data_IF_281335160041
#
_entry.id   IF_281335160041
#
_cell.length_a   1.000
_cell.length_b   1.000
_cell.length_c   1.000
_cell.angle_alpha   90.00
_cell.angle_beta   90.00
_cell.angle_gamma   90.00
#
_symmetry.space_group_name_H-M   'P 1'
#
loop_
_entity.id
_entity.type
_entity.pdbx_description
1 polymer ?
#
# COMPACT_ATOMS: atom_id res chain seq x y z
N UNK A 1 3.74 10.29 12.55
CA UNK A 1 4.42 9.59 10.99
C UNK A 1 4.84 11.12 10.29
N UNK A 2 5.34 10.89 9.28
CA UNK A 2 5.43 11.83 8.29
C UNK A 2 4.12 11.89 7.50
N UNK A 3 3.46 13.60 7.27
CA UNK A 3 2.31 13.56 6.61
C UNK A 3 1.93 12.52 5.54
N UNK A 4 3.66 12.87 4.77
CA UNK A 4 3.10 12.20 3.44
C UNK A 4 2.99 10.50 3.24
N UNK A 5 3.71 9.76 4.47
CA UNK A 5 3.95 8.52 4.95
C UNK A 5 2.16 8.32 5.56
N UNK A 6 1.43 9.03 6.01
CA UNK A 6 -0.01 8.89 6.69
C UNK A 6 -0.70 8.78 5.31
N UNK A 7 -0.57 10.23 4.44
CA UNK A 7 -1.56 10.08 3.22
C UNK A 7 -1.25 8.53 2.42
N UNK A 8 -0.24 8.15 1.66
CA UNK A 8 -0.25 7.12 1.22
C UNK A 8 -0.26 5.96 1.61
N UNK A 9 -0.48 5.58 3.17
CA UNK A 9 -1.06 4.45 4.19
C UNK A 9 -2.56 4.62 3.81
N UNK A 10 -2.94 6.08 4.00
CA UNK A 10 -4.36 6.08 4.23
C UNK A 10 -5.40 5.66 2.95
N UNK A 11 -4.47 6.41 1.78
CA UNK A 11 -4.73 6.24 -0.02
C UNK A 11 -5.38 4.68 0.03
N UNK A 12 -4.47 3.92 0.36
CA UNK A 12 -4.55 2.00 0.41
C UNK A 12 -5.52 1.75 1.07
N UNK A 13 -5.42 2.50 2.37
CA UNK A 13 -6.28 1.93 3.69
C UNK A 13 -8.33 2.54 3.15
N UNK A 14 -8.49 3.21 2.47
CA UNK A 14 -9.94 3.65 1.66
C UNK A 14 -9.95 3.56 0.76
N UNK A 15 -9.58 3.15 0.03
CA UNK A 15 -9.26 2.32 -1.67
C UNK A 15 -9.40 3.71 -2.63
N UNK A 16 -8.54 5.10 -2.23
CA UNK A 16 -8.62 6.49 -2.64
C UNK A 16 -8.79 6.28 -4.39
N UNK A 17 -9.91 6.72 -4.90
CA UNK A 17 -10.14 6.95 -6.55
C UNK A 17 -9.46 8.14 -6.83
N UNK A 18 -8.17 7.88 -7.70
CA UNK A 18 -7.52 9.24 -7.43
C UNK A 18 -8.15 9.98 -8.82
N UNK A 19 -8.45 9.47 -9.77
CA UNK A 19 -9.75 9.92 -11.26
C UNK A 19 -10.45 10.94 -10.69
N UNK A 20 -11.31 9.92 -9.78
CA UNK A 20 -12.44 10.97 -9.43
C UNK A 20 -12.62 11.81 -8.02
N UNK A 21 -11.17 11.42 -7.37
CA UNK A 21 -11.01 11.98 -6.24
C UNK A 21 -11.87 11.72 -4.96
N UNK A 22 -12.39 10.12 -4.72
CA UNK A 22 -13.45 9.68 -3.51
C UNK A 22 -12.94 8.51 -3.21
N UNK A 23 -13.12 8.16 -2.01
CA UNK A 23 -12.82 6.89 -1.31
C UNK A 23 -14.06 6.16 -1.51
N UNK A 24 -13.34 4.47 -2.16
CA UNK A 24 -13.91 3.53 -3.17
C UNK A 24 -14.96 2.92 -1.46
N UNK A 25 -14.21 2.61 -0.29
CA UNK A 25 -14.36 2.04 0.57
C UNK A 25 -15.16 2.85 1.62
N UNK A 26 -16.29 1.55 1.81
CA UNK A 26 -17.24 2.54 2.29
C UNK A 26 -17.26 3.19 4.04
N UNK A 27 -17.18 4.38 4.48
CA UNK A 27 -17.68 4.72 5.60
C UNK A 27 -18.32 3.87 6.40
N UNK A 28 -18.94 2.98 6.79
CA UNK A 28 -19.36 1.95 7.50
C UNK A 28 -18.16 0.92 7.80
N UNK A 29 -17.25 0.80 6.64
CA UNK A 29 -16.12 -0.34 6.75
C UNK A 29 -15.21 0.46 7.64
N UNK A 30 -14.68 2.05 6.75
CA UNK A 30 -13.52 2.50 7.35
C UNK A 30 -13.34 3.16 9.02
N UNK A 31 -12.25 2.42 10.03
CA UNK A 31 -12.17 3.27 10.70
C UNK A 31 -11.83 4.36 11.19
N UNK A 32 -11.28 5.32 10.26
CA UNK A 32 -11.57 6.92 10.30
C UNK A 32 -13.22 7.68 10.30
N UNK A 33 -13.77 6.80 9.44
CA UNK A 33 -15.30 6.94 9.35
C UNK A 33 -16.08 7.27 10.44
N UNK A 34 -17.30 7.92 10.57
CA UNK A 34 -17.84 8.30 11.28
C UNK A 34 -19.03 7.94 12.04
N UNK A 35 -19.09 6.25 11.67
CA UNK A 35 -19.83 5.08 12.55
C UNK A 35 -18.76 4.60 13.34
N UNK A 36 -17.04 4.73 13.01
CA UNK A 36 -16.21 3.81 13.68
C UNK A 36 -15.49 4.78 14.45
N UNK A 37 -15.01 5.90 14.20
CA UNK A 37 -14.24 6.74 15.01
C UNK A 37 -14.44 7.33 16.70
N UNK A 38 -15.53 6.42 16.77
CA UNK A 38 -15.95 6.67 18.31
C UNK A 38 -16.44 7.94 18.89
N UNK A 39 -16.33 8.99 18.31
CA UNK A 39 -16.63 10.58 17.85
C UNK A 39 -18.07 10.75 16.80
N UNK A 40 -18.44 9.73 16.34
CA UNK A 40 -19.65 10.52 15.40
C UNK A 40 -19.56 11.40 14.74
N UNK A 41 -17.99 11.82 14.36
CA UNK A 41 -17.80 13.22 13.50
C UNK A 41 -17.29 12.85 12.10
N UNK A 42 -17.19 13.34 11.22
CA UNK A 42 -16.87 13.15 9.99
C UNK A 42 -15.14 12.66 9.89
N UNK A 43 -14.60 11.93 8.97
CA UNK A 43 -13.13 11.51 9.23
C UNK A 43 -12.45 12.50 8.84
N UNK A 44 -12.51 13.79 8.45
CA UNK A 44 -11.73 14.62 8.11
C UNK A 44 -11.94 15.34 9.61
N UNK A 45 -12.70 15.50 10.19
CA UNK A 45 -12.80 16.07 11.50
C UNK A 45 -11.91 15.90 12.86
N UNK A 46 -12.15 14.17 12.58
CA UNK A 46 -11.85 13.07 13.42
C UNK A 46 -10.15 13.13 13.22
N UNK A 47 -9.67 13.17 12.37
CA UNK A 47 -7.74 13.65 12.32
C UNK A 47 -7.88 14.79 12.65
N UNK A 48 -8.37 16.06 12.88
CA UNK A 48 -8.05 17.11 13.34
C UNK A 48 -8.37 17.22 14.85
N UNK A 49 -9.24 16.19 15.27
CA UNK A 49 -10.05 16.29 16.75
C UNK A 49 -8.77 15.32 17.24
N UNK A 50 -8.24 14.35 16.70
CA UNK A 50 -7.50 13.14 17.18
C UNK A 50 -6.43 12.90 16.71
N UNK A 51 -5.55 13.89 16.09
CA UNK A 51 -4.25 13.32 15.21
C UNK A 51 -4.03 11.90 15.37
N UNK A 52 -3.30 11.86 16.66
CA UNK A 52 -2.91 10.53 17.47
C UNK A 52 -3.68 9.57 17.23
N UNK A 53 -5.04 9.08 17.22
CA UNK A 53 -5.55 7.94 17.32
C UNK A 53 -5.69 7.91 15.49
N UNK A 54 -5.62 8.82 14.60
CA UNK A 54 -5.80 8.96 13.52
C UNK A 54 -4.69 8.11 12.64
N UNK A 55 -3.35 8.65 13.06
CA UNK A 55 -2.37 8.13 12.98
C UNK A 55 -1.80 6.72 13.24
N UNK A 56 -2.95 5.82 14.65
CA UNK A 56 -2.34 4.63 15.07
C UNK A 56 -3.69 3.62 14.26
N UNK A 57 -4.37 3.96 14.23
CA UNK A 57 -5.46 3.78 13.32
C UNK A 57 -4.89 2.93 11.57
N UNK A 58 -4.30 4.45 10.73
CA UNK A 58 -3.26 3.89 9.98
C UNK A 58 -2.16 3.03 9.67
N UNK A 59 -1.53 3.27 10.94
CA UNK A 59 -0.33 2.25 11.08
C UNK A 59 -0.56 0.75 11.48
N UNK A 60 -1.98 0.52 12.02
CA UNK A 60 -2.66 -0.93 12.70
C UNK A 60 -3.33 -1.63 11.26
N UNK A 61 -3.94 -0.84 10.46
CA UNK A 61 -3.76 -0.82 9.17
C UNK A 61 -2.84 -1.63 8.50
N UNK A 62 -1.79 -0.73 8.00
CA UNK A 62 -0.52 -0.84 7.90
C UNK A 62 0.01 -2.38 8.05
N UNK A 63 0.48 -2.11 9.09
CA UNK A 63 0.66 -3.63 9.49
C UNK A 63 -0.14 -4.73 9.59
N UNK A 64 -1.04 -4.41 9.41
CA UNK A 64 -2.34 -5.57 8.90
C UNK A 64 -2.06 -6.01 7.02
N UNK A 65 -1.76 -4.96 6.76
CA UNK A 65 -1.92 -4.91 5.09
C UNK A 65 -0.92 -4.68 4.48
N UNK A 66 0.28 -5.28 4.98
CA UNK A 66 1.97 -4.95 3.97
C UNK A 66 1.42 -4.58 2.30
N UNK A 67 2.33 -3.74 1.97
CA UNK A 67 2.51 -3.66 0.60
C UNK A 67 3.08 -4.54 -0.24
N UNK A 68 2.08 -5.19 -0.90
CA UNK A 68 2.68 -5.98 -1.73
C UNK A 68 4.14 -5.87 -2.48
N UNK A 69 4.79 -7.02 -2.35
CA UNK A 69 6.27 -6.92 -3.17
C UNK A 69 6.45 -7.03 -4.61
N UNK A 70 6.93 -6.98 -5.78
CA UNK A 70 7.36 -7.55 -6.83
C UNK A 70 7.72 -8.79 -6.66
N UNK A 71 8.38 -9.17 -5.98
CA UNK A 71 8.78 -10.54 -5.57
C UNK A 71 7.45 -11.62 -5.09
N UNK A 72 6.93 -11.47 -4.19
CA UNK A 72 5.60 -11.99 -3.65
C UNK A 72 4.45 -12.33 -4.88
N UNK A 73 4.38 -11.13 -5.41
CA UNK A 73 2.93 -11.04 -7.00
C UNK A 73 3.88 -12.47 -7.84
N UNK A 74 5.22 -12.00 -8.24
CA UNK A 74 5.68 -13.17 -8.95
C UNK A 74 5.53 -14.34 -8.79
N UNK A 75 5.87 -15.14 -7.76
CA UNK A 75 6.17 -15.87 -7.36
C UNK A 75 4.32 -16.57 -6.75
N UNK A 76 3.30 -15.83 -6.37
CA UNK A 76 1.73 -16.07 -6.84
C UNK A 76 1.88 -16.57 -7.88
N UNK A 77 1.84 -15.66 -9.41
CA UNK A 77 1.72 -16.28 -10.48
C UNK A 77 2.65 -17.60 -11.21
N UNK A 78 3.62 -17.02 -10.54
CA UNK A 78 4.65 -18.25 -11.08
C UNK A 78 5.11 -19.19 -9.75
N UNK A 79 4.65 -20.53 -8.75
CA UNK A 79 5.17 -20.69 -8.30
C UNK A 79 6.36 -21.69 -7.54
N UNK A 80 6.25 -22.47 -8.97
CA UNK A 80 7.20 -22.85 -9.44
C UNK A 80 8.49 -22.29 -10.15
N UNK A 81 8.85 -21.62 -9.86
CA UNK A 81 9.64 -20.34 -10.89
C UNK A 81 11.12 -20.22 -9.66
N UNK A 82 12.30 -20.55 -10.36
CA UNK A 82 13.03 -20.81 -8.92
C UNK A 82 13.52 -19.74 -8.43
N UNK A 83 14.08 -19.58 -7.30
CA UNK A 83 14.46 -18.51 -6.51
C UNK A 83 16.48 -18.65 -6.86
N UNK A 84 16.55 -17.35 -6.41
CA UNK A 84 18.06 -17.40 -6.50
C UNK A 84 18.50 -17.16 -5.13
N UNK A 85 19.69 -16.99 -4.80
CA UNK A 85 20.60 -16.89 -3.39
C UNK A 85 19.84 -15.95 -2.54
N UNK A 86 19.32 -15.18 -3.53
CA UNK A 86 18.38 -14.27 -2.26
C UNK A 86 16.69 -14.54 -2.36
N UNK A 87 16.53 -15.28 -2.52
CA UNK A 87 15.03 -15.96 -2.33
C UNK A 87 14.33 -14.58 -3.38
N UNK A 88 14.90 -14.30 -4.44
CA UNK A 88 13.90 -13.66 -5.69
C UNK A 88 14.11 -14.64 -6.83
N UNK A 89 13.39 -13.68 -7.78
CA UNK A 89 13.51 -14.77 -9.14
C UNK A 89 15.28 -14.28 -10.08
N UNK A 90 15.32 -15.07 -10.45
CA UNK A 90 16.81 -15.46 -11.23
C UNK A 90 16.67 -14.37 -12.57
N UNK A 91 15.90 -13.36 -12.42
CA UNK A 91 15.85 -12.30 -13.68
C UNK A 91 15.60 -10.91 -13.08
N UNK A 92 15.65 -9.84 -13.52
CA UNK A 92 15.67 -8.61 -13.17
C UNK A 92 14.05 -8.14 -12.86
N UNK A 93 13.59 -7.77 -12.12
CA UNK A 93 12.47 -7.02 -12.17
C UNK A 93 11.87 -6.28 -12.97
N UNK A 94 13.01 -5.36 -13.66
CA UNK A 94 12.41 -4.53 -14.74
C UNK A 94 12.25 -5.28 -15.80
N UNK A 95 12.87 -6.40 -15.82
CA UNK A 95 12.82 -6.92 -17.27
C UNK A 95 11.29 -7.85 -17.42
N UNK A 96 10.69 -7.83 -16.26
CA UNK A 96 9.53 -8.86 -16.32
C UNK A 96 8.21 -7.57 -15.69
N UNK A 97 8.56 -6.42 -15.12
CA UNK A 97 7.25 -5.34 -14.62
C UNK A 97 7.66 -4.22 -15.18
N UNK A 98 8.83 -4.14 -15.92
CA UNK A 98 9.09 -2.71 -16.72
C UNK A 98 10.01 -1.29 -15.23
N UNK A 99 9.25 -0.14 -15.39
CA UNK A 99 9.86 0.71 -14.84
C UNK A 99 11.31 1.09 -14.08
N UNK A 100 11.46 1.95 -13.63
CA UNK A 100 13.04 2.10 -13.18
C UNK A 100 13.51 1.17 -11.88
N UNK A 101 14.79 0.51 -11.87
CA UNK A 101 14.71 0.28 -10.40
C UNK A 101 15.90 1.21 -9.90
N UNK A 102 16.03 1.08 -8.58
CA UNK A 102 17.17 2.32 -7.41
C UNK A 102 18.56 1.84 -8.47
N UNK A 103 18.64 3.31 -8.85
CA UNK A 103 19.67 3.72 -9.93
C UNK A 103 21.19 2.84 -8.97
N UNK A 104 21.90 1.86 -9.44
CA UNK A 104 23.12 1.38 -8.80
C UNK A 104 22.37 0.52 -8.18
N UNK A 105 21.07 -0.27 -7.72
CA UNK A 105 20.68 -1.45 -6.99
C UNK A 105 21.73 -2.93 -7.78
N UNK A 106 21.47 -4.13 -7.53
CA UNK A 106 21.22 -5.29 -7.98
C UNK A 106 20.24 -5.64 -8.32
N UNK A 107 19.96 -6.05 -9.46
CA UNK A 107 18.41 -6.43 -10.19
C UNK A 107 17.88 -7.24 -8.97
N UNK A 108 18.75 -8.34 -7.88
CA UNK A 108 17.91 -8.77 -6.94
C UNK A 108 16.97 -7.93 -6.23
N UNK A 109 17.72 -6.64 -6.11
CA UNK A 109 16.84 -5.64 -5.04
C UNK A 109 15.90 -4.97 -5.35
N UNK A 110 15.20 -4.68 -6.73
CA UNK A 110 14.54 -4.36 -7.02
C UNK A 110 13.25 -5.05 -6.74
N UNK A 111 13.22 -6.45 -6.26
CA UNK A 111 12.38 -7.50 -6.15
C UNK A 111 12.10 -7.54 -4.80
N UNK A 112 12.26 -6.16 -3.77
CA UNK A 112 11.92 -6.13 -2.45
C UNK A 112 11.10 -4.79 -2.72
N UNK A 113 11.26 -3.63 -3.77
CA UNK A 113 10.45 -2.79 -4.27
C UNK A 113 8.72 -2.87 -3.78
N UNK A 114 7.81 -2.14 -3.03
CA UNK A 114 6.89 -2.17 -3.02
C UNK A 114 5.99 -2.09 -4.31
N UNK A 115 5.28 -2.89 -4.64
CA UNK A 115 4.52 -2.96 -5.78
C UNK A 115 3.87 -1.24 -5.72
N UNK A 116 4.04 -0.35 -7.05
CA UNK A 116 2.99 0.61 -7.69
C UNK A 116 1.65 -0.56 -7.43
N UNK A 117 0.71 1.07 -6.66
CA UNK A 117 -0.64 0.51 -6.69
C UNK A 117 -0.77 0.91 -8.29
N UNK A 118 -1.89 -0.06 -8.42
CA UNK A 118 -2.53 -0.16 -10.03
C UNK A 118 -3.16 1.09 -10.07
N UNK A 119 -3.41 1.99 -11.04
CA UNK A 119 -4.45 3.07 -11.15
C UNK A 119 -5.25 2.58 -11.73
N UNK A 120 -6.64 1.75 -11.34
CA UNK A 120 -7.22 1.01 -12.00
C UNK A 120 -7.20 -0.14 -13.20
N UNK A 121 -7.30 -0.99 -13.20
CA UNK A 121 -8.15 -2.34 -13.46
C UNK A 121 -8.82 -3.21 -12.54
N UNK A 122 -10.28 -2.72 -12.61
CA UNK A 122 -11.17 -3.97 -12.76
C UNK A 122 -11.53 -4.17 -14.22
#
# INVERSE_FOLDING_TARGET
>A
MEFQEYMKIKRRMVNYNLEESYCDMRCSDCALGQMKNGLGCFCGDFEMKDPEKAEEIVRQWEAKHPQKKYAQDFFEKYPKAPKDNYGTPAACRKTIYGGSCIDNADCEDCWNEPMEEDPAHD
#
